data_IF_988360368246
#
_entry.id   IF_988360368246
#
_cell.length_a   1.000
_cell.length_b   1.000
_cell.length_c   1.000
_cell.angle_alpha   90.00
_cell.angle_beta   90.00
_cell.angle_gamma   90.00
#
_symmetry.space_group_name_H-M   'P 1'
#
loop_
_entity.id
_entity.type
_entity.pdbx_description
1 polymer ?
#
# COMPACT_ATOMS: atom_id res chain seq x y z
N UNK A 1 -30.15 -30.67 -50.22
CA UNK A 1 -30.19 -31.38 -48.93
C UNK A 1 -29.28 -30.46 -48.03
N UNK A 2 -29.92 -29.27 -47.01
CA UNK A 2 -29.46 -28.44 -46.17
C UNK A 2 -28.46 -29.46 -45.14
N UNK A 3 -27.17 -28.92 -44.88
CA UNK A 3 -26.96 -29.66 -42.69
C UNK A 3 -25.77 -28.93 -43.07
N UNK A 4 -24.92 -28.03 -41.96
CA UNK A 4 -23.94 -28.22 -40.86
C UNK A 4 -22.92 -28.02 -41.02
N UNK A 5 -22.17 -27.68 -40.59
CA UNK A 5 -22.52 -26.66 -39.15
C UNK A 5 -21.45 -25.01 -38.91
N UNK A 6 -22.34 -24.55 -38.23
CA UNK A 6 -21.50 -23.13 -37.63
C UNK A 6 -20.86 -23.65 -36.31
N UNK A 7 -19.87 -23.48 -36.38
CA UNK A 7 -18.84 -23.29 -34.86
C UNK A 7 -18.18 -22.29 -34.82
N UNK A 8 -18.86 -21.25 -33.74
CA UNK A 8 -18.23 -20.18 -33.43
C UNK A 8 -17.91 -20.60 -32.15
N UNK A 9 -16.34 -20.43 -31.81
CA UNK A 9 -15.31 -20.25 -30.81
C UNK A 9 -15.40 -19.21 -30.23
N UNK A 10 -16.46 -19.21 -29.09
CA UNK A 10 -16.46 -17.70 -28.42
C UNK A 10 -15.31 -18.02 -27.20
N UNK A 11 -14.11 -17.22 -26.95
CA UNK A 11 -13.18 -17.72 -26.01
C UNK A 11 -12.24 -15.91 -26.03
N UNK A 12 -12.74 -15.79 -24.57
CA UNK A 12 -12.10 -14.57 -24.24
C UNK A 12 -12.40 -13.40 -23.37
N UNK A 13 -13.63 -13.97 -22.53
CA UNK A 13 -13.93 -12.87 -21.49
C UNK A 13 -12.92 -12.68 -20.42
N UNK A 14 -11.84 -11.03 -20.77
CA UNK A 14 -11.24 -10.87 -20.36
C UNK A 14 -12.08 -10.60 -18.62
N UNK A 15 -12.49 -11.05 -17.99
CA UNK A 15 -12.42 -10.35 -16.01
C UNK A 15 -11.26 -9.76 -16.21
N UNK A 16 -11.47 -8.18 -16.47
CA UNK A 16 -11.01 -7.10 -16.30
C UNK A 16 -12.14 -6.81 -14.99
N UNK A 17 -11.96 -7.24 -13.86
CA UNK A 17 -12.61 -6.39 -12.88
C UNK A 17 -12.21 -5.00 -12.61
N UNK A 18 -13.09 -4.42 -12.24
CA UNK A 18 -12.51 -3.33 -11.50
C UNK A 18 -11.57 -2.84 -11.01
N UNK A 19 -10.35 -2.89 -11.38
CA UNK A 19 -9.48 -2.50 -10.54
C UNK A 19 -9.35 -1.11 -10.20
N UNK A 20 -9.76 -0.55 -8.60
CA UNK A 20 -9.28 0.74 -8.05
C UNK A 20 -8.08 1.19 -8.63
N UNK A 21 -8.16 2.33 -8.97
CA UNK A 21 -7.53 3.14 -9.74
C UNK A 21 -6.28 3.64 -8.26
N UNK A 22 -5.16 3.56 -8.67
CA UNK A 22 -3.80 3.93 -7.89
C UNK A 22 -4.15 5.12 -7.44
N UNK A 23 -4.32 6.32 -7.42
CA UNK A 23 -4.84 7.47 -6.54
C UNK A 23 -6.20 7.13 -5.72
N UNK A 24 -7.06 6.38 -6.11
CA UNK A 24 -8.02 5.76 -5.01
C UNK A 24 -7.49 5.57 -3.88
N UNK A 25 -6.59 4.68 -4.10
CA UNK A 25 -5.88 3.88 -3.19
C UNK A 25 -5.10 4.79 -2.10
N UNK A 26 -4.53 5.31 -2.73
CA UNK A 26 -3.32 6.26 -2.06
C UNK A 26 -4.60 7.55 -1.22
N UNK A 27 -5.63 7.70 -1.65
CA UNK A 27 -6.56 8.84 -0.89
C UNK A 27 -7.34 8.16 0.25
N UNK A 28 -7.60 6.62 0.26
CA UNK A 28 -8.47 5.67 1.11
C UNK A 28 -6.70 5.20 2.30
N UNK A 29 -5.74 5.46 2.12
CA UNK A 29 -4.75 5.39 2.70
C UNK A 29 -4.32 6.73 3.54
N UNK A 30 -4.59 8.04 3.06
CA UNK A 30 -4.14 8.96 3.96
C UNK A 30 -5.63 9.17 4.85
N UNK A 31 -6.65 9.31 4.66
CA UNK A 31 -7.73 9.22 5.47
C UNK A 31 -7.63 7.91 7.02
N UNK A 32 -6.58 7.27 6.68
CA UNK A 32 -6.31 6.24 8.21
C UNK A 32 -5.11 6.46 8.36
N UNK A 33 -4.45 6.98 7.72
CA UNK A 33 -2.63 7.37 8.49
C UNK A 33 -2.90 8.02 10.06
N UNK A 34 -4.01 9.24 10.11
CA UNK A 34 -3.86 9.81 11.35
C UNK A 34 -5.31 9.66 12.34
N UNK A 35 -5.86 8.25 11.51
CA UNK A 35 -6.89 8.26 12.39
C UNK A 35 -6.80 7.28 13.74
N UNK A 36 -7.46 7.09 14.78
CA UNK A 36 -6.72 6.15 16.20
C UNK A 36 -7.42 4.75 15.39
N UNK A 37 -6.08 3.91 16.03
CA UNK A 37 -6.57 2.14 16.42
C UNK A 37 -7.15 2.08 17.57
N UNK A 38 -7.78 2.27 17.52
CA UNK A 38 -8.24 1.67 19.08
C UNK A 38 -8.87 0.35 20.12
N UNK A 39 -8.60 -0.82 18.54
CA UNK A 39 -9.20 -2.29 18.72
C UNK A 39 -8.30 -3.15 17.61
N UNK A 40 -8.58 -4.42 17.97
CA UNK A 40 -7.67 -5.40 16.92
C UNK A 40 -8.17 -4.87 15.71
N UNK A 41 -9.79 -4.93 15.73
CA UNK A 41 -10.60 -4.91 14.07
C UNK A 41 -10.23 -4.00 13.22
N UNK A 42 -9.45 -2.77 14.11
CA UNK A 42 -9.85 -1.25 13.29
C UNK A 42 -8.18 -1.21 12.88
N UNK A 43 -7.19 -1.98 13.71
CA UNK A 43 -5.56 -2.96 13.34
C UNK A 43 -5.73 -3.26 12.18
N UNK A 44 -6.57 -4.32 11.97
CA UNK A 44 -6.64 -5.39 10.87
C UNK A 44 -7.10 -4.72 9.74
N UNK A 45 -8.45 -3.34 9.89
CA UNK A 45 -8.59 -3.06 8.23
C UNK A 45 -7.71 -1.89 8.21
N UNK A 46 -7.14 -1.05 8.64
CA UNK A 46 -5.75 -0.39 8.62
C UNK A 46 -4.56 -1.31 7.73
N UNK A 47 -4.89 -2.78 8.21
CA UNK A 47 -3.51 -3.47 7.40
C UNK A 47 -4.30 -3.94 6.16
N UNK A 48 -5.20 -3.78 6.33
CA UNK A 48 -5.83 -4.04 4.24
C UNK A 48 -5.90 -2.69 3.46
N UNK A 49 -5.68 -1.78 4.48
CA UNK A 49 -5.75 -0.27 3.44
C UNK A 49 -3.91 -0.56 2.72
N UNK A 50 -2.46 -0.78 3.98
CA UNK A 50 -1.60 -0.46 3.18
C UNK A 50 -1.21 -2.05 2.29
N UNK A 51 -1.95 -3.08 2.36
CA UNK A 51 -1.64 -4.17 1.23
C UNK A 51 -2.30 -3.48 0.30
N UNK A 52 -3.44 -2.97 0.17
CA UNK A 52 -3.70 -2.60 -1.07
C UNK A 52 -2.58 -1.40 -1.81
N UNK A 53 -2.20 -0.47 -1.17
CA UNK A 53 -0.90 0.25 -1.45
C UNK A 53 0.19 -0.48 -2.20
N UNK A 54 0.33 -1.68 -1.56
CA UNK A 54 1.41 -2.53 -1.85
C UNK A 54 1.05 -3.52 -3.36
N UNK A 55 -0.14 -3.77 -3.62
CA UNK A 55 -0.46 -5.02 -4.45
C UNK A 55 -0.87 -4.29 -5.53
N UNK A 56 -1.37 -2.60 -5.52
CA UNK A 56 -1.63 -1.94 -6.65
C UNK A 56 -0.43 -0.70 -6.92
N UNK A 57 0.42 -1.48 -6.51
CA UNK A 57 2.02 -0.41 -7.05
C UNK A 57 1.87 0.76 -7.30
N UNK A 58 0.61 1.33 -6.20
CA UNK A 58 0.26 2.64 -5.94
C UNK A 58 1.36 4.15 -6.21
N UNK A 59 2.77 3.51 -5.05
CA UNK A 59 3.38 4.70 -5.38
C UNK A 59 4.46 4.14 -6.28
N UNK A 60 4.80 3.17 -7.02
CA UNK A 60 6.06 2.70 -7.84
C UNK A 60 6.29 3.94 -8.90
N UNK A 61 7.66 4.22 -9.07
CA UNK A 61 8.10 5.31 -9.92
C UNK A 61 7.96 6.80 -9.60
N UNK A 62 7.24 7.23 -8.31
CA UNK A 62 6.96 8.43 -7.55
C UNK A 62 8.23 8.91 -7.13
N UNK A 63 8.30 10.32 -7.51
CA UNK A 63 9.13 11.17 -7.23
C UNK A 63 9.06 11.14 -5.19
N UNK A 64 10.41 11.14 -4.58
CA UNK A 64 10.24 11.64 -3.00
C UNK A 64 9.13 13.17 -2.88
N UNK A 65 9.07 13.84 -3.54
CA UNK A 65 8.37 15.22 -3.47
C UNK A 65 7.23 14.88 -3.34
N UNK A 66 6.89 13.74 -4.93
CA UNK A 66 5.28 13.31 -5.05
C UNK A 66 4.44 12.51 -3.99
N UNK A 67 5.30 11.72 -3.39
CA UNK A 67 5.37 10.85 -2.22
C UNK A 67 4.76 11.74 -1.16
N UNK A 68 5.92 12.61 -0.84
CA UNK A 68 5.59 14.09 0.41
C UNK A 68 4.13 14.56 0.58
N UNK A 69 3.79 14.95 -0.90
CA UNK A 69 2.75 15.98 -1.23
C UNK A 69 1.67 14.88 -0.83
N UNK A 70 1.85 13.56 -0.88
CA UNK A 70 0.66 12.89 -0.95
C UNK A 70 0.57 12.05 0.23
N UNK A 71 0.96 11.54 1.05
CA UNK A 71 1.13 10.69 2.48
C UNK A 71 1.87 11.39 3.68
N UNK A 72 2.35 13.00 3.11
CA UNK A 72 3.45 13.93 4.26
C UNK A 72 4.74 13.20 3.89
N UNK A 73 5.62 13.82 4.73
CA UNK A 73 6.79 13.72 4.89
C UNK A 73 6.90 12.08 5.95
N UNK A 74 7.26 10.81 5.60
CA UNK A 74 7.96 9.95 6.32
C UNK A 74 8.79 10.25 7.43
N UNK A 75 9.03 9.48 8.28
CA UNK A 75 9.90 9.25 8.94
C UNK A 75 11.24 8.46 8.18
N UNK A 76 12.62 9.12 8.62
CA UNK A 76 14.00 7.76 8.50
C UNK A 76 14.09 7.09 8.53
N UNK A 77 14.37 5.80 7.95
CA UNK A 77 14.18 4.25 8.09
C UNK A 77 15.57 3.81 9.14
N UNK A 78 16.24 4.47 9.04
CA UNK A 78 17.30 4.64 10.35
C UNK A 78 17.00 4.71 11.90
N UNK A 79 15.20 5.21 11.87
CA UNK A 79 14.43 4.90 13.31
C UNK A 79 13.76 3.72 13.41
N UNK A 80 13.97 2.98 12.84
CA UNK A 80 12.82 1.77 12.58
C UNK A 80 13.82 0.64 12.17
N UNK A 81 13.41 -0.49 13.46
CA UNK A 81 14.63 -1.84 13.09
C UNK A 81 14.02 -2.78 11.66
N UNK A 82 12.30 -2.69 11.67
CA UNK A 82 11.85 -3.39 10.38
C UNK A 82 12.54 -2.86 8.82
N UNK A 83 13.18 -1.23 8.65
CA UNK A 83 13.83 -0.98 7.58
C UNK A 83 15.06 -1.90 7.70
N UNK A 84 15.60 -2.11 8.63
CA UNK A 84 17.10 -2.45 7.90
C UNK A 84 16.84 -3.91 7.66
N UNK A 85 15.53 -4.35 8.64
CA UNK A 85 15.43 -6.03 8.75
C UNK A 85 15.23 -6.45 7.17
N UNK A 86 14.46 -5.75 6.35
CA UNK A 86 13.93 -5.78 4.96
C UNK A 86 14.79 -5.41 3.96
N UNK A 87 15.98 -4.78 4.60
CA UNK A 87 17.24 -4.79 3.36
C UNK A 87 16.44 -2.96 2.81
N UNK A 88 15.97 -2.57 3.33
CA UNK A 88 15.96 -0.35 3.22
C UNK A 88 16.75 0.18 3.74
N UNK A 89 17.28 1.49 2.61
CA UNK A 89 18.29 2.36 3.24
C UNK A 89 17.59 3.25 4.29
N UNK A 90 18.66 3.70 4.39
CA UNK A 90 18.66 4.24 6.54
C UNK A 90 17.96 5.68 5.61
N UNK A 91 18.00 6.50 4.92
CA UNK A 91 17.01 7.60 4.17
C UNK A 91 15.79 7.38 3.40
N UNK A 92 15.67 5.89 3.31
CA UNK A 92 14.06 5.59 3.00
C UNK A 92 12.92 6.34 4.18
N UNK A 93 11.96 6.22 3.97
CA UNK A 93 10.94 6.67 4.74
C UNK A 93 10.03 5.01 5.08
N UNK A 94 9.54 5.25 6.36
CA UNK A 94 8.29 4.24 6.84
C UNK A 94 7.32 5.62 6.90
N UNK A 95 6.26 5.33 7.51
CA UNK A 95 5.38 5.34 8.06
C UNK A 95 3.76 4.59 9.15
N UNK A 96 3.82 4.71 10.47
CA UNK A 96 2.66 4.49 10.80
C UNK A 96 1.47 4.08 10.38
N UNK A 97 0.65 3.62 9.89
CA UNK A 97 -0.54 3.80 9.85
C UNK A 97 -1.78 3.62 11.07
N UNK A 98 -2.32 4.80 10.91
CA UNK A 98 -3.19 5.43 12.40
C UNK A 98 -2.29 5.42 13.34
N UNK A 99 -2.73 6.38 14.15
CA UNK A 99 -2.22 6.65 15.96
C UNK A 99 -2.52 5.90 16.82
N UNK A 100 -1.75 5.11 17.77
CA UNK A 100 -2.43 4.48 18.79
C UNK A 100 -3.49 5.31 19.77
N UNK A 101 -4.72 4.51 19.87
CA UNK A 101 -5.69 4.90 20.01
C UNK A 101 -5.28 4.51 21.86
N UNK A 102 -6.07 5.10 22.76
CA UNK A 102 -6.54 5.22 24.16
C UNK A 102 -6.58 3.95 24.56
N UNK A 103 -5.88 3.48 25.44
CA UNK A 103 -5.87 1.64 25.73
C UNK A 103 -5.52 0.98 24.91
N UNK A 104 -5.36 0.95 23.47
CA UNK A 104 -4.87 0.03 22.33
C UNK A 104 -3.61 -0.21 22.61
N UNK A 105 -3.01 -1.50 23.33
CA UNK A 105 -1.70 -1.94 23.63
C UNK A 105 -1.10 -2.63 22.58
N UNK A 106 -1.89 -2.84 20.95
CA UNK A 106 -1.34 -3.68 19.67
C UNK A 106 -0.32 -2.63 19.08
N UNK A 107 0.31 -3.67 18.05
CA UNK A 107 1.19 -2.75 16.86
C UNK A 107 -0.03 -2.07 16.18
N UNK A 108 0.52 -0.76 15.70
CA UNK A 108 -0.11 -0.71 14.25
C UNK A 108 0.07 -1.08 12.82
N UNK A 109 -0.20 -1.21 11.81
CA UNK A 109 0.15 -1.32 10.55
C UNK A 109 1.26 -0.59 10.24
N UNK A 110 2.59 -1.34 9.12
CA UNK A 110 3.78 0.27 8.87
C UNK A 110 3.28 -0.37 7.17
N UNK A 111 3.88 1.00 6.64
CA UNK A 111 4.71 1.29 5.21
C UNK A 111 5.51 1.28 4.90
N UNK A 112 6.83 0.79 4.39
CA UNK A 112 8.08 1.31 4.02
C UNK A 112 8.26 1.55 2.82
N UNK A 113 8.84 2.71 2.47
CA UNK A 113 8.86 3.39 1.01
C UNK A 113 10.51 3.16 0.57
N UNK A 114 10.78 2.72 -0.13
CA UNK A 114 12.09 2.78 -0.75
C UNK A 114 12.96 3.26 -2.10
N UNK A 115 13.53 4.05 -2.10
CA UNK A 115 14.14 5.02 -3.13
C UNK A 115 15.41 4.89 -3.39
N UNK A 116 15.28 5.03 -4.82
CA UNK A 116 16.60 4.94 -5.58
C UNK A 116 17.88 6.37 -5.45
N UNK A 117 18.49 6.06 -6.11
CA UNK A 117 19.35 7.33 -6.10
C UNK A 117 19.07 9.00 -6.58
N UNK A 118 18.32 8.50 -7.28
CA UNK A 118 17.50 9.92 -8.10
C UNK A 118 15.64 10.26 -7.74
N UNK A 119 15.63 9.55 -6.44
CA UNK A 119 14.41 9.92 -4.92
C UNK A 119 13.22 9.47 -5.72
N UNK A 120 13.24 8.20 -6.63
CA UNK A 120 12.33 7.70 -7.17
C UNK A 120 11.54 6.28 -6.57
N UNK A 121 10.34 5.75 -6.09
CA UNK A 121 10.29 4.68 -5.45
C UNK A 121 10.67 4.03 -6.73
N UNK A 122 11.52 2.90 -5.59
CA UNK A 122 11.49 1.12 -6.43
C UNK A 122 10.73 0.60 -5.88
N UNK A 123 10.71 0.37 -4.51
CA UNK A 123 10.47 -0.58 -3.25
C UNK A 123 9.24 0.04 -2.38
N UNK A 124 8.54 -0.67 -2.30
CA UNK A 124 7.47 -0.52 -1.11
C UNK A 124 7.20 -1.85 -0.36
N UNK A 125 6.64 -1.70 0.63
CA UNK A 125 6.66 -3.01 1.87
C UNK A 125 5.79 -2.48 2.95
N UNK A 126 4.90 -3.50 3.33
CA UNK A 126 4.26 -3.46 4.67
C UNK A 126 4.27 -4.24 5.69
N UNK A 127 3.90 -3.83 6.97
CA UNK A 127 3.60 -4.67 8.18
C UNK A 127 2.26 -4.85 8.60
N UNK A 128 1.42 -6.04 8.57
CA UNK A 128 0.09 -6.21 8.11
C UNK A 128 -0.10 -6.45 9.72
N UNK A 129 -0.73 -6.36 10.86
CA UNK A 129 -1.32 -6.62 12.14
C UNK A 129 -2.76 -7.24 12.04
N UNK A 130 -3.13 -8.00 13.34
CA UNK A 130 -4.57 -8.80 13.28
C UNK A 130 -4.19 -8.87 14.54
#
# INVERSE_FOLDING_TARGET
MRNAASLALVFGLVACGPSIPPEQTLRNLQEVMNEPVDDADESARFSQRVQEVVESDALQNMSRPEVQELLGRGDPCSRHPRCMDNGFENDDWFYDVGALGEGYPGPVPLLIVGFDREGKVVRVWNLRTH
#
